data_IF_473017285298
#
_entry.id   IF_473017285298
#
_cell.length_a   1.000
_cell.length_b   1.000
_cell.length_c   1.000
_cell.angle_alpha   90.00
_cell.angle_beta   90.00
_cell.angle_gamma   90.00
#
_symmetry.space_group_name_H-M   'P 1'
#
loop_
_entity.id
_entity.type
_entity.pdbx_description
1 polymer ?
#
# COMPACT_ATOMS: atom_id res chain seq x y z
N UNK A 1 19.78 11.58 24.20
CA UNK A 1 19.17 10.85 23.57
C UNK A 1 19.39 11.15 22.14
N UNK A 2 20.19 10.69 21.50
CA UNK A 2 20.56 10.28 19.71
C UNK A 2 19.17 10.24 19.12
N UNK A 3 18.80 11.22 18.38
CA UNK A 3 17.74 11.04 17.56
C UNK A 3 18.15 9.89 16.41
N UNK A 4 17.74 8.81 16.41
CA UNK A 4 17.57 7.84 15.63
C UNK A 4 17.22 7.93 14.20
N UNK A 5 18.02 7.96 13.02
CA UNK A 5 18.30 9.07 11.80
C UNK A 5 16.84 8.89 11.28
N UNK A 6 16.01 9.75 11.02
CA UNK A 6 15.06 9.69 10.11
C UNK A 6 15.58 9.20 8.73
N UNK A 7 15.40 8.57 8.30
CA UNK A 7 15.78 8.26 6.56
C UNK A 7 14.12 8.25 5.89
N UNK A 8 14.48 9.33 5.00
CA UNK A 8 13.27 9.52 4.13
C UNK A 8 14.02 9.36 3.02
N UNK A 9 12.45 8.59 2.05
CA UNK A 9 12.54 8.42 0.63
C UNK A 9 11.67 9.30 0.39
N UNK A 10 11.63 9.41 -1.41
CA UNK A 10 10.65 9.54 -2.00
C UNK A 10 10.31 8.47 -2.75
N UNK A 11 8.71 8.04 -2.83
CA UNK A 11 8.64 6.72 -3.40
C UNK A 11 8.61 7.19 -4.94
N UNK A 12 8.41 7.92 -5.49
CA UNK A 12 8.58 8.08 -7.03
C UNK A 12 10.04 7.72 -7.30
N UNK A 13 11.04 7.38 -6.28
CA UNK A 13 12.28 7.30 -7.12
C UNK A 13 12.27 5.69 -6.99
N UNK A 14 11.81 4.81 -5.81
CA UNK A 14 11.66 3.66 -6.21
C UNK A 14 11.47 2.82 -6.92
N UNK A 15 11.42 1.41 -6.97
CA UNK A 15 11.36 0.44 -7.90
C UNK A 15 9.44 0.31 -8.32
N UNK A 16 9.54 0.39 -9.81
CA UNK A 16 8.07 0.05 -9.53
C UNK A 16 8.09 -1.49 -9.73
N UNK A 17 7.03 -2.13 -9.29
CA UNK A 17 7.28 -3.49 -9.58
C UNK A 17 5.76 -4.07 -9.97
N UNK A 18 4.94 -3.17 -10.36
CA UNK A 18 3.76 -3.51 -11.18
C UNK A 18 2.69 -2.12 -11.43
N UNK A 19 2.12 -1.73 -12.44
CA UNK A 19 1.52 -0.85 -12.69
C UNK A 19 1.08 0.51 -11.28
N UNK A 20 1.71 1.47 -11.30
CA UNK A 20 1.68 2.43 -10.28
C UNK A 20 2.05 1.77 -8.74
N UNK A 21 2.77 0.36 -8.54
CA UNK A 21 3.08 0.05 -7.17
C UNK A 21 4.44 0.08 -6.91
N UNK A 22 4.80 0.98 -6.20
CA UNK A 22 5.76 1.18 -5.05
C UNK A 22 6.45 0.36 -4.26
N UNK A 23 7.84 -0.12 -4.18
CA UNK A 23 7.84 -1.38 -3.18
C UNK A 23 8.51 -0.26 -2.41
N UNK A 24 8.78 -0.20 -1.20
CA UNK A 24 9.54 0.79 -0.48
C UNK A 24 10.74 -0.08 0.67
N UNK A 25 10.27 -1.07 0.79
CA UNK A 25 11.38 -2.07 1.80
C UNK A 25 12.85 -1.86 1.65
N UNK A 26 13.70 -1.71 0.59
CA UNK A 26 15.24 -1.66 0.44
C UNK A 26 15.14 -0.54 0.73
N UNK A 27 14.50 0.82 -0.31
CA UNK A 27 15.16 2.31 0.09
C UNK A 27 14.69 2.83 1.45
N UNK A 28 13.77 2.13 2.37
CA UNK A 28 13.75 2.13 3.58
C UNK A 28 14.47 1.40 4.64
N UNK A 29 15.40 0.44 4.33
CA UNK A 29 16.12 -0.61 4.67
C UNK A 29 14.76 -1.42 5.91
N UNK A 30 14.22 -1.94 5.26
CA UNK A 30 12.92 -2.55 6.52
C UNK A 30 13.03 -3.84 5.96
N UNK A 31 13.84 -3.65 7.58
CA UNK A 31 14.02 -5.70 8.03
C UNK A 31 13.09 -6.52 7.87
N UNK A 32 11.81 -5.87 8.63
CA UNK A 32 10.48 -6.99 8.95
C UNK A 32 9.35 -6.88 8.63
N UNK A 33 9.36 -5.30 7.53
CA UNK A 33 8.17 -5.29 7.20
C UNK A 33 8.16 -4.46 5.34
N UNK A 34 7.24 -4.65 4.77
CA UNK A 34 6.78 -4.32 3.16
C UNK A 34 6.04 -3.07 3.93
N UNK A 35 6.83 -2.08 2.69
CA UNK A 35 5.72 -0.94 3.06
C UNK A 35 5.54 -0.18 0.90
N UNK A 36 4.60 -0.13 0.51
CA UNK A 36 3.82 -0.27 -1.00
C UNK A 36 2.88 1.29 -0.63
N UNK A 37 4.11 1.51 -1.61
CA UNK A 37 2.84 2.99 -1.95
C UNK A 37 2.42 2.39 -3.47
N UNK A 38 0.61 2.96 -3.93
CA UNK A 38 -0.10 2.10 -4.63
C UNK A 38 -0.19 4.34 -4.91
N UNK A 39 -1.12 3.83 -6.44
CA UNK A 39 -1.23 5.18 -7.17
C UNK A 39 -2.40 4.64 -8.29
N UNK A 40 -3.64 4.95 -8.02
CA UNK A 40 -4.72 4.08 -8.88
C UNK A 40 -4.96 5.39 -9.80
N UNK A 41 -5.37 5.10 -10.88
CA UNK A 41 -6.70 5.81 -11.53
C UNK A 41 -7.85 5.58 -10.96
N UNK A 42 -8.98 6.32 -11.53
CA UNK A 42 -10.50 6.15 -11.33
C UNK A 42 -10.62 5.41 -11.66
N UNK A 43 -11.92 4.57 -11.31
CA UNK A 43 -12.44 3.19 -11.49
C UNK A 43 -11.49 1.83 -11.59
N UNK A 44 -10.42 1.86 -11.04
CA UNK A 44 -9.39 0.59 -10.98
C UNK A 44 -9.82 0.26 -9.83
N UNK A 45 -10.08 -1.17 -9.97
CA UNK A 45 -10.47 -2.16 -9.08
C UNK A 45 -9.81 -3.47 -8.88
N UNK A 46 -8.57 -2.86 -7.89
CA UNK A 46 -7.27 -4.14 -7.54
C UNK A 46 -6.73 -4.76 -8.95
N UNK A 47 -5.73 -4.54 -8.87
CA UNK A 47 -4.49 -5.98 -9.94
C UNK A 47 -4.86 -7.10 -9.50
N UNK A 48 -5.49 -7.70 -10.20
CA UNK A 48 -5.70 -9.18 -9.85
C UNK A 48 -4.57 -9.74 -10.23
N UNK A 49 -3.19 -10.05 -9.40
CA UNK A 49 -1.85 -10.84 -10.25
C UNK A 49 -2.74 -12.36 -10.54
N UNK A 50 -2.45 -12.26 -12.00
CA UNK A 50 -2.63 -13.33 -12.44
C UNK A 50 -4.30 -14.24 -12.04
N UNK A 51 -5.12 -13.33 -11.74
CA UNK A 51 -6.44 -13.70 -11.33
C UNK A 51 -6.61 -14.00 -9.98
N UNK A 52 -5.82 -13.40 -9.12
CA UNK A 52 -5.99 -13.84 -8.07
C UNK A 52 -5.92 -12.55 -7.08
N UNK A 53 -7.16 -12.49 -6.36
CA UNK A 53 -7.29 -11.28 -5.56
C UNK A 53 -5.91 -11.02 -4.38
N UNK A 54 -5.04 -10.08 -4.14
CA UNK A 54 -4.08 -9.90 -3.36
C UNK A 54 -4.39 -9.87 -1.56
N UNK A 55 -4.22 -11.57 -1.30
CA UNK A 55 -4.62 -11.14 -0.03
C UNK A 55 -3.77 -12.52 0.86
N UNK A 56 -2.84 -11.62 1.91
CA UNK A 56 -1.92 -11.82 2.67
C UNK A 56 -2.32 -12.82 4.38
N UNK A 57 -3.55 -13.18 3.78
CA UNK A 57 -4.91 -13.61 5.16
C UNK A 57 -3.85 -15.70 5.55
N UNK A 58 -3.42 -15.96 4.23
CA UNK A 58 -2.83 -17.45 4.16
C UNK A 58 -1.29 -17.44 4.62
N UNK A 59 -0.54 -16.67 4.79
CA UNK A 59 0.80 -15.97 5.10
C UNK A 59 0.81 -15.43 6.21
N UNK A 60 -0.12 -15.39 7.53
CA UNK A 60 -0.58 -14.96 8.63
C UNK A 60 0.18 -13.55 8.64
N UNK A 61 0.65 -12.65 7.61
CA UNK A 61 1.25 -11.48 7.36
C UNK A 61 -0.05 -10.23 7.53
N UNK A 62 0.17 -9.58 8.99
CA UNK A 62 -0.52 -8.24 9.01
C UNK A 62 -0.59 -7.29 7.98
N UNK A 63 -1.59 -6.67 7.27
CA UNK A 63 -1.38 -5.74 6.19
C UNK A 63 -2.33 -4.14 6.93
N UNK A 64 -1.70 -2.87 7.06
CA UNK A 64 -2.48 -1.76 7.52
C UNK A 64 -3.20 -0.82 6.39
N UNK A 65 -3.34 -0.64 6.11
CA UNK A 65 -4.08 0.17 4.66
C UNK A 65 -4.20 1.37 5.07
N UNK A 66 -3.64 2.77 4.71
CA UNK A 66 -3.64 3.66 4.96
C UNK A 66 -3.96 4.90 3.48
N UNK A 67 -5.30 5.60 3.38
CA UNK A 67 -5.59 6.40 2.46
C UNK A 67 -4.80 7.51 3.08
N UNK A 68 -4.20 8.31 1.63
CA UNK A 68 -3.58 9.53 1.75
C UNK A 68 -4.08 10.84 1.16
N UNK A 69 -4.46 10.13 -0.06
CA UNK A 69 -5.53 11.09 -0.51
C UNK A 69 -6.63 10.84 -1.45
N UNK A 70 -8.00 11.05 -1.84
CA UNK A 70 -8.46 10.86 -2.81
C UNK A 70 -10.19 9.80 -2.10
N UNK A 71 -10.64 9.07 -2.71
CA UNK A 71 -11.25 8.01 -2.38
C UNK A 71 -10.91 6.80 -2.36
N UNK A 72 -11.10 5.86 -1.79
CA UNK A 72 -10.95 4.20 -2.00
C UNK A 72 -11.60 3.47 -1.15
N UNK A 73 -12.45 2.52 -1.69
CA UNK A 73 -13.15 1.11 -0.82
C UNK A 73 -12.19 -0.13 -0.89
N UNK A 74 -12.16 -0.76 0.47
CA UNK A 74 -11.20 -1.50 0.95
C UNK A 74 -12.25 -2.56 0.72
N UNK A 75 -12.06 -3.68 0.45
CA UNK A 75 -12.28 -5.13 0.57
C UNK A 75 -11.44 -5.95 1.63
N UNK A 76 -11.94 -5.77 2.60
CA UNK A 76 -10.94 -6.65 3.72
C UNK A 76 -11.26 -8.36 3.65
N UNK A 77 -12.47 -8.59 3.14
CA UNK A 77 -12.98 -10.25 2.86
C UNK A 77 -14.35 -9.85 2.34
N UNK A 78 -14.93 -11.19 1.81
CA UNK A 78 -16.14 -11.64 0.86
C UNK A 78 -17.49 -10.23 1.74
N UNK A 79 -17.71 -10.02 2.68
CA UNK A 79 -18.59 -9.53 3.57
C UNK A 79 -17.95 -7.73 3.60
N UNK A 80 -17.25 -7.81 4.18
CA UNK A 80 -16.65 -6.53 4.85
C UNK A 80 -16.00 -5.45 3.56
N UNK A 81 -16.78 -4.48 3.59
CA UNK A 81 -16.52 -3.27 2.42
C UNK A 81 -16.11 -2.19 3.35
N UNK A 82 -15.20 -1.45 3.39
CA UNK A 82 -14.79 -0.23 4.06
C UNK A 82 -14.38 0.64 2.86
N UNK A 83 -14.93 1.93 3.27
CA UNK A 83 -15.21 2.64 2.00
C UNK A 83 -14.46 4.31 3.04
N UNK A 84 -13.38 4.87 2.30
CA UNK A 84 -12.86 6.10 3.06
C UNK A 84 -12.69 7.09 1.87
N UNK A 85 -12.85 8.12 2.46
CA UNK A 85 -12.42 9.37 1.65
C UNK A 85 -11.85 10.27 2.26
N UNK A 86 -11.16 11.09 2.10
CA UNK A 86 -10.35 12.16 2.05
C UNK A 86 -10.63 13.66 1.55
N UNK A 87 -11.99 13.74 2.07
CA UNK A 87 -11.74 15.07 1.53
C UNK A 87 -10.68 16.48 1.78
N UNK A 88 -10.56 17.61 1.06
CA UNK A 88 -9.37 18.09 1.36
C UNK A 88 -9.72 18.72 2.31
N UNK A 89 -8.39 18.86 3.31
CA UNK A 89 -8.31 19.39 5.04
C UNK A 89 -8.72 20.73 5.22
#
# INVERSE_FOLDING_TARGET
MEHIGCSKVNYQDAEIISDNIYFLRDPLECRQVGITTVHYELDWNGQQRNGQQHGHAADEQEEVSALTNGTATLCADESHLLTKTISDL
#
